data_IF_474539551605
#
_entry.id   IF_474539551605
#
_cell.length_a   1.000
_cell.length_b   1.000
_cell.length_c   1.000
_cell.angle_alpha   90.00
_cell.angle_beta   90.00
_cell.angle_gamma   90.00
#
_symmetry.space_group_name_H-M   'P 1'
#
loop_
_entity.id
_entity.type
_entity.pdbx_description
1 polymer ?
#
# COMPACT_ATOMS: atom_id res chain seq x y z
N UNK A 1 25.05 7.61 -47.73
CA UNK A 1 23.86 6.43 -48.14
C UNK A 1 24.15 5.18 -47.35
N UNK A 2 24.29 5.39 -45.96
CA UNK A 2 24.47 4.12 -45.24
C UNK A 2 23.45 3.62 -43.74
N UNK A 3 22.58 2.70 -44.06
CA UNK A 3 21.98 2.23 -43.52
C UNK A 3 21.89 1.66 -41.97
N UNK A 4 21.07 2.31 -41.33
CA UNK A 4 20.69 1.27 -39.78
C UNK A 4 19.13 1.56 -39.73
N UNK A 5 18.42 0.58 -39.70
CA UNK A 5 16.86 1.09 -39.22
C UNK A 5 17.30 0.76 -37.82
N UNK A 6 16.34 1.79 -37.15
CA UNK A 6 16.02 2.00 -35.84
C UNK A 6 15.35 0.35 -35.45
N UNK A 7 15.74 -0.44 -35.32
CA UNK A 7 14.42 -1.80 -35.28
C UNK A 7 13.73 -1.56 -34.05
N UNK A 8 12.11 -1.52 -34.70
CA UNK A 8 11.30 -1.53 -34.21
C UNK A 8 11.26 -3.12 -33.08
N UNK A 9 11.85 -2.85 -31.76
CA UNK A 9 11.80 -3.90 -31.53
C UNK A 9 10.07 -4.41 -31.58
N UNK A 10 9.98 -5.49 -31.87
CA UNK A 10 8.81 -6.12 -32.16
C UNK A 10 7.79 -5.77 -30.30
N UNK A 11 7.06 -5.30 -30.26
CA UNK A 11 6.57 -5.10 -28.39
C UNK A 11 5.69 -6.03 -28.51
N UNK A 12 5.91 -7.48 -27.68
CA UNK A 12 5.87 -8.90 -27.88
C UNK A 12 4.49 -8.87 -26.79
N UNK A 13 3.70 -9.49 -27.45
CA UNK A 13 2.65 -9.80 -26.55
C UNK A 13 3.00 -9.77 -24.69
N UNK A 14 3.85 -10.26 -24.02
CA UNK A 14 4.31 -9.95 -23.03
C UNK A 14 4.22 -8.42 -22.44
N UNK A 15 4.66 -7.69 -23.40
CA UNK A 15 5.02 -5.79 -23.01
C UNK A 15 3.36 -5.58 -23.27
N UNK A 16 2.88 -5.83 -23.96
CA UNK A 16 1.59 -5.46 -23.99
C UNK A 16 0.18 -6.01 -22.94
N UNK A 17 0.73 -7.38 -22.49
CA UNK A 17 0.39 -7.95 -20.90
C UNK A 17 0.61 -6.83 -19.55
N UNK A 18 2.18 -7.01 -19.45
CA UNK A 18 2.57 -5.67 -18.51
C UNK A 18 1.75 -4.93 -18.50
N UNK A 19 1.85 -3.83 -19.34
CA UNK A 19 1.17 -2.54 -19.71
C UNK A 19 0.05 -2.33 -19.13
N UNK A 20 -0.88 -3.41 -19.54
CA UNK A 20 -2.09 -3.33 -19.05
C UNK A 20 -2.54 -3.94 -17.84
N UNK A 21 -1.98 -4.78 -17.57
CA UNK A 21 -2.29 -5.19 -16.04
C UNK A 21 -1.71 -5.07 -14.86
N UNK A 22 -0.14 -4.69 -15.33
CA UNK A 22 1.02 -4.21 -14.60
C UNK A 22 0.59 -2.77 -14.48
N UNK A 23 0.31 -1.90 -15.56
CA UNK A 23 0.43 0.02 -15.17
C UNK A 23 -0.96 0.07 -15.66
N UNK A 24 -1.91 0.35 -16.55
CA UNK A 24 -2.98 0.91 -16.81
C UNK A 24 -4.10 0.85 -15.96
N UNK A 25 -4.37 -0.66 -15.70
CA UNK A 25 -5.01 -0.88 -14.91
C UNK A 25 -5.37 -0.70 -13.26
N UNK A 26 -4.36 -0.70 -12.83
CA UNK A 26 -4.28 -0.46 -11.05
C UNK A 26 -4.21 0.99 -11.24
N UNK A 27 -3.80 1.50 -12.30
CA UNK A 27 -4.07 3.22 -12.41
C UNK A 27 -4.98 3.37 -12.26
N UNK A 28 -5.73 3.13 -13.43
CA UNK A 28 -7.41 3.43 -13.66
C UNK A 28 -8.55 3.13 -12.54
N UNK A 29 -7.94 2.24 -11.87
CA UNK A 29 -8.43 1.86 -10.57
C UNK A 29 -8.44 2.52 -9.18
N UNK A 30 -6.93 3.43 -9.10
CA UNK A 30 -7.03 4.03 -8.02
C UNK A 30 -7.39 5.44 -8.31
N UNK A 31 -7.48 5.81 -9.77
CA UNK A 31 -8.13 6.80 -10.33
C UNK A 31 -9.48 7.52 -10.39
N UNK A 32 -10.22 6.16 -9.99
CA UNK A 32 -11.37 6.24 -9.42
C UNK A 32 -11.57 6.74 -8.16
N UNK A 33 -10.78 6.52 -7.57
CA UNK A 33 -10.88 6.71 -5.84
C UNK A 33 -10.23 7.87 -5.80
N UNK A 34 -9.64 8.91 -6.54
CA UNK A 34 -8.89 10.02 -6.29
C UNK A 34 -10.29 10.88 -6.72
N UNK A 35 -10.69 10.43 -7.86
CA UNK A 35 -11.94 11.42 -8.17
C UNK A 35 -13.00 11.28 -7.23
N UNK A 36 -13.35 10.02 -6.76
CA UNK A 36 -14.39 10.28 -5.78
C UNK A 36 -14.14 11.01 -4.09
N UNK A 37 -12.81 10.62 -4.01
CA UNK A 37 -12.30 11.75 -3.03
C UNK A 37 -12.11 13.33 -3.39
N UNK A 38 -11.78 13.53 -4.44
CA UNK A 38 -11.96 15.08 -4.82
C UNK A 38 -13.52 15.52 -4.21
N UNK A 39 -14.09 15.19 -4.91
CA UNK A 39 -15.76 15.18 -4.93
C UNK A 39 -15.93 15.36 -3.75
N UNK A 40 -15.99 14.53 -2.73
CA UNK A 40 -16.36 14.90 -1.06
C UNK A 40 -15.49 15.60 -0.61
N UNK A 41 -14.31 15.89 -1.02
CA UNK A 41 -13.25 16.96 -0.26
C UNK A 41 -14.02 17.91 -0.25
N UNK A 42 -14.23 18.87 -1.53
CA UNK A 42 -14.81 20.19 -1.81
C UNK A 42 -16.11 20.24 -0.90
N UNK A 43 -17.27 19.45 -0.58
CA UNK A 43 -18.27 19.42 0.46
C UNK A 43 -17.95 19.33 1.72
N UNK A 44 -16.76 18.32 2.39
CA UNK A 44 -16.69 18.29 3.46
C UNK A 44 -15.62 19.79 4.31
N UNK A 45 -14.68 20.66 3.50
CA UNK A 45 -13.93 21.18 3.82
C UNK A 45 -15.17 22.55 4.17
N UNK A 46 -16.24 23.05 3.18
CA UNK A 46 -17.33 23.89 3.53
C UNK A 46 -18.18 23.98 4.92
N UNK A 47 -18.54 22.28 5.26
CA UNK A 47 -19.20 22.26 6.03
C UNK A 47 -18.12 21.86 7.57
N UNK A 48 -17.05 22.05 7.40
CA UNK A 48 -16.39 21.76 8.62
C UNK A 48 -16.09 22.98 9.73
N UNK A 49 -16.71 22.68 11.02
CA UNK A 49 -17.22 23.51 12.34
C UNK A 49 -15.90 22.70 13.25
N UNK A 50 -16.06 21.63 13.65
CA UNK A 50 -15.35 20.76 14.61
C UNK A 50 -14.08 19.65 14.57
N UNK A 51 -13.56 19.60 15.70
CA UNK A 51 -12.39 19.03 15.75
C UNK A 51 -12.05 18.14 14.93
N UNK A 52 -13.29 17.13 15.19
CA UNK A 52 -13.76 15.91 13.99
C UNK A 52 -13.48 16.07 12.97
N UNK A 53 -14.22 16.99 12.34
CA UNK A 53 -14.27 17.91 11.04
C UNK A 53 -13.15 17.80 10.17
N UNK A 54 -12.47 18.44 11.05
CA UNK A 54 -10.63 18.76 10.71
C UNK A 54 -9.97 17.58 10.82
N UNK A 55 -9.54 16.53 11.56
CA UNK A 55 -9.30 15.60 11.48
C UNK A 55 -9.89 14.65 10.28
N UNK A 56 -11.54 14.51 10.33
CA UNK A 56 -11.99 14.22 8.78
C UNK A 56 -10.54 14.22 7.75
N UNK A 57 -11.13 15.65 7.34
CA UNK A 57 -10.13 16.40 6.28
C UNK A 57 -8.96 16.09 5.83
N UNK A 58 -8.36 16.22 7.39
CA UNK A 58 -7.06 16.00 7.27
C UNK A 58 -6.48 14.30 6.65
N UNK A 59 -7.48 13.39 7.45
CA UNK A 59 -7.57 12.45 6.99
C UNK A 59 -7.71 11.77 5.08
N UNK A 60 -8.85 12.29 4.98
CA UNK A 60 -9.11 12.63 3.45
C UNK A 60 -8.12 13.27 2.35
N UNK A 61 -7.12 14.15 3.08
CA UNK A 61 -6.04 14.64 2.23
C UNK A 61 -4.79 13.52 2.41
N UNK A 62 -4.72 13.35 3.08
CA UNK A 62 -3.49 12.40 3.42
C UNK A 62 -4.03 10.91 2.51
N UNK A 63 -5.07 10.40 2.63
CA UNK A 63 -5.38 9.26 1.71
C UNK A 63 -5.44 9.81 -0.06
N UNK A 64 -5.50 10.88 0.03
CA UNK A 64 -5.84 11.66 -1.96
C UNK A 64 -4.64 11.73 -1.80
N UNK A 65 -3.51 12.21 -1.11
CA UNK A 65 -1.86 12.03 -1.29
C UNK A 65 -1.57 10.39 -1.41
N UNK A 66 -2.06 9.62 -1.08
CA UNK A 66 -1.81 8.14 -0.80
C UNK A 66 -2.47 7.41 -2.58
N UNK A 67 -3.06 7.82 -2.75
CA UNK A 67 -3.97 7.36 -4.14
C UNK A 67 -3.37 7.85 -5.19
N UNK A 68 -2.67 9.43 -5.20
CA UNK A 68 -1.81 10.39 -6.22
C UNK A 68 -0.96 9.26 -6.28
N UNK A 69 -0.08 9.23 -5.03
CA UNK A 69 1.38 8.14 -5.24
C UNK A 69 0.92 6.72 -5.71
N UNK A 70 0.21 5.93 -5.62
CA UNK A 70 -0.07 4.89 -5.77
C UNK A 70 -0.25 4.92 -7.24
N UNK A 71 -1.06 6.28 -7.88
CA UNK A 71 -1.48 6.29 -9.57
C UNK A 71 -0.20 6.32 -9.75
N UNK A 72 0.77 7.60 -9.36
CA UNK A 72 2.19 8.02 -10.14
C UNK A 72 3.03 6.96 -10.22
N UNK A 73 2.97 5.86 -8.86
CA UNK A 73 4.07 4.78 -9.02
C UNK A 73 4.09 3.57 -9.95
N UNK A 74 2.40 3.66 -10.21
CA UNK A 74 2.03 2.57 -10.68
C UNK A 74 1.92 2.91 -12.59
N UNK A 75 1.94 4.42 -13.02
CA UNK A 75 1.85 4.66 -14.12
C UNK A 75 3.45 5.15 -14.37
N UNK A 76 4.31 5.39 -13.34
CA UNK A 76 6.06 5.49 -13.94
C UNK A 76 6.55 4.43 -13.69
N UNK A 77 6.37 3.13 -13.27
CA UNK A 77 6.43 1.79 -12.86
C UNK A 77 7.55 0.89 -14.31
N UNK A 78 8.45 0.77 -14.57
CA UNK A 78 9.22 -0.26 -15.54
C UNK A 78 8.98 -1.70 -15.39
N UNK A 79 8.43 -2.01 -16.59
CA UNK A 79 8.03 -3.05 -16.65
C UNK A 79 9.22 -4.05 -15.89
N UNK A 80 8.60 -5.22 -14.54
CA UNK A 80 8.79 -5.51 -14.03
C UNK A 80 9.99 -7.08 -14.38
N UNK A 81 11.09 -7.17 -14.99
CA UNK A 81 11.40 -8.59 -15.70
C UNK A 81 11.70 -9.83 -14.74
N UNK A 82 10.55 -9.96 -14.57
CA UNK A 82 11.22 -11.70 -13.24
C UNK A 82 9.96 -11.86 -12.49
N UNK A 83 8.58 -10.83 -12.27
CA UNK A 83 7.41 -11.45 -11.29
C UNK A 83 7.27 -12.79 -11.60
N UNK A 84 7.13 -13.75 -10.45
CA UNK A 84 6.03 -14.83 -10.51
C UNK A 84 4.71 -14.76 -10.42
N UNK A 85 4.42 -14.26 -11.70
CA UNK A 85 2.97 -14.33 -12.24
C UNK A 85 2.14 -15.50 -11.90
N UNK A 86 2.11 -16.08 -10.26
CA UNK A 86 1.45 -16.77 -9.54
C UNK A 86 0.07 -16.18 -9.90
N UNK A 87 -1.26 -16.07 -10.28
CA UNK A 87 -2.29 -15.78 -10.27
C UNK A 87 -2.85 -15.53 -8.58
N UNK A 88 -3.14 -16.49 -7.86
CA UNK A 88 -3.05 -16.26 -6.33
C UNK A 88 -2.73 -14.50 -6.13
N UNK A 89 -1.25 -14.22 -6.27
CA UNK A 89 -0.80 -13.06 -5.77
C UNK A 89 -1.61 -12.06 -6.34
N UNK A 90 -1.93 -11.93 -7.39
CA UNK A 90 -2.82 -10.95 -8.17
C UNK A 90 -4.09 -10.87 -7.47
N UNK A 91 -5.15 -11.79 -7.23
CA UNK A 91 -6.29 -12.31 -7.03
C UNK A 91 -6.15 -11.92 -5.47
N UNK A 92 -4.87 -12.10 -4.66
CA UNK A 92 -5.17 -12.14 -3.40
C UNK A 92 -4.47 -10.30 -2.98
N UNK A 93 -3.99 -9.55 -3.40
CA UNK A 93 -3.75 -8.29 -3.98
C UNK A 93 -5.04 -7.25 -4.48
N UNK A 94 -5.90 -8.33 -5.42
CA UNK A 94 -6.99 -7.37 -5.29
C UNK A 94 -8.47 -7.94 -4.62
N UNK A 95 -8.46 -8.94 -4.47
CA UNK A 95 -9.39 -8.97 -3.19
C UNK A 95 -9.25 -8.84 -1.99
N UNK A 96 -8.09 -8.65 -1.31
CA UNK A 96 -7.66 -7.88 0.08
C UNK A 96 -7.80 -6.35 -0.12
N UNK A 97 -7.62 -5.51 -1.31
CA UNK A 97 -7.96 -4.45 -1.53
C UNK A 97 -9.58 -4.06 -1.19
N UNK A 98 -10.54 -5.23 -2.19
CA UNK A 98 -11.59 -5.04 -2.30
C UNK A 98 -12.67 -6.05 -0.77
N UNK A 99 -11.86 -6.33 -0.26
CA UNK A 99 -12.49 -6.65 1.30
C UNK A 99 -12.39 -5.83 2.18
N UNK A 100 -11.32 -5.18 2.34
CA UNK A 100 -11.01 -3.78 2.83
C UNK A 100 -12.24 -2.88 2.93
N UNK A 101 -12.54 -2.47 1.62
CA UNK A 101 -13.34 -1.62 1.10
C UNK A 101 -14.99 -1.88 1.11
N UNK A 102 -15.23 -3.26 1.05
CA UNK A 102 -16.65 -3.97 1.25
C UNK A 102 -17.05 -3.80 2.80
N UNK A 103 -16.27 -4.06 3.51
CA UNK A 103 -16.00 -4.37 4.58
C UNK A 103 -17.32 -2.68 5.36
N UNK A 104 -16.85 -2.23 4.87
CA UNK A 104 -17.59 -0.89 4.82
C UNK A 104 -19.06 -0.63 4.48
N UNK A 105 -19.53 -1.26 3.71
CA UNK A 105 -20.56 -1.34 2.64
C UNK A 105 -21.61 -2.77 3.32
N UNK A 106 -21.28 -3.55 4.12
CA UNK A 106 -21.55 -5.11 4.41
C UNK A 106 -22.47 -4.65 5.44
N UNK A 107 -23.75 -4.99 5.65
CA UNK A 107 -25.13 -4.67 6.62
C UNK A 107 -24.43 -5.05 7.50
N UNK A 108 -25.04 -4.25 8.97
CA UNK A 108 -25.33 -5.27 10.33
C UNK A 108 -24.18 -4.92 11.28
N UNK A 109 -23.64 -3.42 10.85
CA UNK A 109 -22.87 -2.92 11.66
C UNK A 109 -23.58 -1.45 12.45
N UNK A 110 -24.32 -1.53 13.40
CA UNK A 110 -24.64 -0.45 14.35
C UNK A 110 -23.70 0.57 14.10
N UNK A 111 -23.64 2.13 13.32
CA UNK A 111 -22.35 2.83 14.03
C UNK A 111 -21.98 3.19 15.27
N UNK A 112 -21.31 2.97 16.10
CA UNK A 112 -21.16 3.35 17.41
C UNK A 112 -20.08 4.51 17.35
N UNK A 113 -20.65 5.20 17.94
CA UNK A 113 -19.91 7.39 17.94
C UNK A 113 -18.97 7.17 18.93
N UNK A 114 -19.05 6.49 19.52
CA UNK A 114 -17.90 6.43 20.38
C UNK A 114 -16.42 6.02 20.34
N UNK A 115 -16.79 4.75 19.25
CA UNK A 115 -15.67 4.06 18.47
C UNK A 115 -14.99 4.85 17.43
N UNK A 116 -15.68 6.20 16.95
CA UNK A 116 -15.22 7.33 15.44
C UNK A 116 -14.43 7.66 15.77
N UNK A 117 -14.22 8.79 16.46
CA UNK A 117 -12.67 9.28 17.38
C UNK A 117 -11.50 8.62 17.19
N UNK A 118 -11.47 7.33 18.28
CA UNK A 118 -10.43 6.12 18.12
C UNK A 118 -9.93 5.80 17.11
N UNK A 119 -11.16 5.24 16.19
CA UNK A 119 -11.21 4.85 14.69
C UNK A 119 -10.19 6.08 14.00
N UNK A 120 -10.87 7.02 13.58
CA UNK A 120 -9.95 7.91 12.58
C UNK A 120 -9.02 8.39 13.19
N UNK A 121 -8.50 8.37 14.54
CA UNK A 121 -7.13 8.52 14.99
C UNK A 121 -6.41 7.06 14.47
N UNK A 122 -6.57 6.58 14.97
CA UNK A 122 -5.86 4.79 14.11
C UNK A 122 -5.84 5.26 12.80
N UNK A 123 -6.73 5.38 12.25
CA UNK A 123 -6.51 5.48 10.34
C UNK A 123 -5.60 6.89 10.31
N UNK A 124 -5.98 7.72 10.91
CA UNK A 124 -4.82 8.74 10.64
C UNK A 124 -3.50 8.50 10.38
N UNK A 125 -3.05 8.00 11.61
CA UNK A 125 -2.14 7.15 11.76
C UNK A 125 -1.46 6.53 10.85
N UNK A 126 -2.09 5.17 10.70
CA UNK A 126 -1.97 4.47 9.93
C UNK A 126 -1.33 4.90 8.60
N UNK A 127 -2.48 6.50 7.64
CA UNK A 127 -2.10 6.69 6.18
C UNK A 127 -0.81 7.65 6.43
N UNK A 128 -0.51 7.99 7.89
CA UNK A 128 0.45 9.12 8.14
C UNK A 128 2.37 7.95 7.18
N UNK A 129 1.65 6.94 8.27
CA UNK A 129 2.92 6.10 8.27
C UNK A 129 2.93 5.08 6.87
N UNK A 130 2.17 4.71 5.84
CA UNK A 130 1.97 4.67 4.60
C UNK A 130 2.63 5.39 3.85
N UNK A 131 2.02 6.58 3.59
CA UNK A 131 2.41 7.44 2.96
C UNK A 131 3.76 7.96 3.42
N UNK A 132 4.50 7.72 4.73
CA UNK A 132 6.14 7.93 5.36
C UNK A 132 6.87 6.72 3.96
N UNK A 133 6.14 5.93 4.40
CA UNK A 133 6.62 4.61 3.73
C UNK A 133 6.98 4.35 1.73
N UNK A 134 6.51 5.21 1.50
CA UNK A 134 5.72 5.23 0.09
C UNK A 134 6.60 5.98 -0.51
N UNK A 135 6.64 7.34 0.32
CA UNK A 135 6.93 8.35 -0.23
C UNK A 135 8.86 8.39 0.08
N UNK A 136 9.18 7.18 1.22
CA UNK A 136 10.54 6.93 1.36
C UNK A 136 10.59 5.99 0.29
N UNK A 137 10.77 5.34 -0.69
CA UNK A 137 10.49 4.45 -1.62
C UNK A 137 10.35 5.20 -2.81
N UNK A 138 9.80 5.78 -2.80
CA UNK A 138 9.72 6.82 -4.14
C UNK A 138 11.23 7.57 -3.81
N UNK A 139 11.54 8.12 -2.99
CA UNK A 139 13.04 8.88 -3.01
C UNK A 139 14.15 7.31 -3.67
N UNK A 140 13.64 6.16 -3.32
CA UNK A 140 15.34 5.38 -4.12
C UNK A 140 14.47 4.52 -4.92
N UNK A 141 13.44 5.17 -5.68
CA UNK A 141 13.09 4.00 -6.57
C UNK A 141 13.27 5.04 -8.14
N UNK A 142 14.75 4.90 -7.91
CA UNK A 142 15.66 5.46 -9.33
C UNK A 142 15.38 4.44 -10.84
N UNK A 143 15.06 5.15 -11.84
CA UNK A 143 14.50 4.34 -13.13
C UNK A 143 15.84 3.56 -13.93
N UNK A 144 16.71 2.74 -13.23
CA UNK A 144 17.51 1.93 -14.17
C UNK A 144 17.40 0.30 -13.86
N UNK A 145 17.27 -0.46 -14.35
CA UNK A 145 16.69 -1.76 -14.67
C UNK A 145 17.21 -2.91 -14.08
N UNK A 146 17.87 -2.33 -13.18
CA UNK A 146 18.75 -3.65 -11.86
C UNK A 146 18.29 -3.36 -10.63
N UNK A 147 17.63 -4.02 -10.11
CA UNK A 147 17.24 -3.95 -8.23
C UNK A 147 18.80 -3.56 -7.55
N UNK A 148 19.08 -2.73 -7.45
CA UNK A 148 20.58 -1.85 -6.88
C UNK A 148 20.71 -1.60 -5.95
N UNK A 149 18.98 -1.58 -4.93
CA UNK A 149 19.48 -1.32 -3.49
C UNK A 149 18.21 -1.33 -2.75
N UNK A 150 18.72 -2.32 -1.33
CA UNK A 150 18.11 -2.68 -0.57
C UNK A 150 17.26 -1.52 0.25
N UNK A 151 15.88 -0.99 0.44
CA UNK A 151 15.57 0.01 0.95
C UNK A 151 15.56 -0.25 2.69
N UNK A 152 16.59 0.52 2.99
CA UNK A 152 16.77 0.70 4.61
C UNK A 152 16.41 1.44 5.60
N UNK A 153 16.35 2.66 4.92
CA UNK A 153 16.16 4.04 5.52
C UNK A 153 14.96 4.14 6.19
N UNK A 154 15.02 5.68 6.76
CA UNK A 154 13.86 5.74 7.41
C UNK A 154 12.39 4.92 8.12
N UNK A 155 11.36 4.96 7.46
CA UNK A 155 10.50 4.22 7.99
C UNK A 155 10.69 2.38 7.74
N UNK A 156 11.70 2.63 7.31
CA UNK A 156 12.24 0.85 6.71
C UNK A 156 13.31 0.19 7.90
N UNK A 157 13.34 1.38 9.05
CA UNK A 157 14.32 1.53 10.09
C UNK A 157 13.44 0.59 10.92
N UNK A 158 11.68 1.37 11.41
CA UNK A 158 11.48 0.67 12.31
C UNK A 158 10.36 -0.65 12.01
N UNK A 159 10.33 -0.70 11.25
CA UNK A 159 9.61 -2.34 10.44
C UNK A 159 10.19 -2.48 8.62
N UNK A 160 10.22 -3.83 8.72
CA UNK A 160 10.68 -4.03 6.80
C UNK A 160 9.00 -3.33 6.09
N UNK A 161 8.01 -3.54 6.56
CA UNK A 161 6.60 -3.59 6.01
C UNK A 161 5.72 -2.36 6.17
N UNK A 162 6.46 -1.22 6.25
CA UNK A 162 5.59 0.23 6.82
C UNK A 162 4.75 0.47 6.26
N UNK A 163 4.58 0.05 4.89
CA UNK A 163 3.30 0.26 3.81
C UNK A 163 1.96 -0.19 4.42
N UNK A 164 2.69 -1.55 4.31
CA UNK A 164 1.62 -3.02 4.47
C UNK A 164 0.82 -2.64 5.86
N UNK A 165 1.70 -2.05 7.29
CA UNK A 165 1.11 -2.04 8.41
C UNK A 165 0.59 -0.58 8.50
N UNK A 166 1.11 -0.08 7.77
CA UNK A 166 -0.16 1.53 7.61
C UNK A 166 -1.29 1.41 6.89
N UNK A 167 -1.53 0.48 5.82
CA UNK A 167 -2.46 0.06 5.23
C UNK A 167 -3.59 -0.72 6.39
N UNK A 168 -2.99 -2.00 6.84
CA UNK A 168 -3.74 -2.48 7.78
C UNK A 168 -4.45 -1.78 9.08
N UNK A 169 -3.55 -0.63 9.99
CA UNK A 169 -3.64 0.26 10.93
C UNK A 169 -4.96 1.12 10.06
N UNK A 170 -4.80 1.37 8.64
CA UNK A 170 -5.88 2.54 8.27
C UNK A 170 -7.31 1.27 8.35
N UNK A 171 -7.45 0.19 7.11
CA UNK A 171 -8.03 -0.77 7.54
C UNK A 171 -9.32 -1.37 8.74
N UNK A 172 -8.29 -1.44 10.06
CA UNK A 172 -8.95 -1.53 10.92
C UNK A 172 -9.31 -0.07 11.51
N UNK A 173 -8.96 0.99 11.91
CA UNK A 173 -9.53 2.44 12.19
C UNK A 173 -10.92 2.69 10.99
N UNK A 174 -10.86 2.88 10.11
CA UNK A 174 -11.90 3.09 9.22
C UNK A 174 -13.12 1.95 9.25
N UNK A 175 -12.78 0.83 9.68
CA UNK A 175 -13.95 -0.24 9.74
C UNK A 175 -14.14 -0.23 11.47
N UNK A 176 -13.29 0.20 12.19
CA UNK A 176 -13.66 0.31 13.62
C UNK A 176 -15.08 0.58 14.38
N UNK A 177 -15.52 1.59 13.79
CA UNK A 177 -16.98 2.44 14.34
C UNK A 177 -18.48 1.65 13.27
N UNK A 178 -17.93 0.96 12.52
CA UNK A 178 -19.05 0.45 11.33
C UNK A 178 -19.42 -1.08 11.23
N UNK A 179 -18.01 -1.49 11.53
CA UNK A 179 -18.45 -3.44 10.74
C UNK A 179 -19.23 -3.74 12.31
N UNK A 180 -20.07 -4.43 10.90
CA UNK A 180 -20.78 -5.72 11.43
C UNK A 180 -19.94 -6.94 11.65
N UNK A 181 -20.66 -8.04 12.35
CA UNK A 181 -19.51 -9.14 11.60
C UNK A 181 -19.02 -9.64 10.83
N UNK A 182 -19.95 -9.13 9.36
CA UNK A 182 -19.36 -9.55 8.06
C UNK A 182 -18.19 -8.77 7.66
N UNK A 183 -18.19 -7.43 8.25
CA UNK A 183 -17.17 -6.33 8.31
C UNK A 183 -16.18 -6.86 8.83
N UNK A 184 -15.78 -7.20 9.55
CA UNK A 184 -15.61 -7.88 10.76
C UNK A 184 -14.26 -9.34 10.03
N UNK A 185 -15.25 -9.84 9.33
CA UNK A 185 -14.58 -11.33 8.21
C UNK A 185 -14.05 -10.62 7.40
N UNK A 186 -14.46 -9.85 6.75
CA UNK A 186 -13.42 -9.11 5.53
C UNK A 186 -12.22 -8.15 5.96
N UNK A 187 -12.44 -7.89 6.91
CA UNK A 187 -11.24 -6.98 7.94
C UNK A 187 -10.17 -8.09 8.11
N UNK A 188 -10.54 -9.15 8.48
CA UNK A 188 -9.86 -10.13 9.16
C UNK A 188 -9.07 -11.02 7.93
N UNK A 189 -9.50 -11.15 6.43
CA UNK A 189 -9.41 -12.02 5.36
C UNK A 189 -8.16 -10.91 5.04
N UNK A 190 -8.69 -9.82 5.04
CA UNK A 190 -8.24 -8.34 4.84
C UNK A 190 -6.46 -8.11 5.53
N UNK A 191 -6.04 -8.35 6.42
CA UNK A 191 -5.08 -8.29 7.38
C UNK A 191 -4.71 -9.73 6.90
N UNK A 192 -5.11 -10.85 6.70
CA UNK A 192 -4.71 -11.98 6.51
C UNK A 192 -3.39 -12.01 5.04
N UNK A 193 -4.63 -11.68 4.10
CA UNK A 193 -3.99 -11.38 2.50
C UNK A 193 -2.67 -10.13 2.66
N UNK A 194 -2.75 -9.29 3.56
CA UNK A 194 -1.73 -8.27 3.66
C UNK A 194 -0.12 -9.28 4.26
N UNK A 195 -0.82 -9.90 5.28
CA UNK A 195 0.69 -10.67 6.08
C UNK A 195 1.26 -11.52 5.19
N UNK A 196 0.28 -12.06 4.13
CA UNK A 196 1.03 -12.74 3.17
C UNK A 196 1.57 -12.58 2.32
N UNK A 197 0.96 -11.50 1.66
CA UNK A 197 1.81 -10.08 0.44
C UNK A 197 3.06 -9.66 1.21
N UNK A 198 3.56 -9.77 2.38
CA UNK A 198 4.54 -9.49 3.28
C UNK A 198 5.77 -10.67 2.98
N UNK A 199 5.41 -11.41 3.49
CA UNK A 199 5.80 -13.10 3.41
C UNK A 199 6.29 -13.35 1.67
N UNK A 200 5.64 -13.05 1.07
CA UNK A 200 5.84 -13.11 -0.58
C UNK A 200 6.98 -12.06 -1.00
N UNK A 201 7.03 -11.08 -0.54
CA UNK A 201 7.54 -9.43 -0.83
C UNK A 201 9.24 -9.92 0.08
N UNK A 202 9.48 -10.78 1.13
CA UNK A 202 10.50 -11.09 1.77
C UNK A 202 11.43 -12.29 1.14
N UNK A 203 10.30 -13.18 0.66
CA UNK A 203 11.05 -14.26 -0.38
C UNK A 203 11.70 -13.65 -1.69
N UNK A 204 10.84 -12.84 -2.36
CA UNK A 204 11.27 -12.23 -3.75
C UNK A 204 12.57 -11.10 -2.90
N UNK A 205 12.69 -10.92 -1.99
CA UNK A 205 13.67 -9.71 -1.57
C UNK A 205 15.19 -10.55 -1.25
N UNK A 206 14.59 -12.10 -0.33
CA UNK A 206 16.14 -12.66 0.02
C UNK A 206 16.40 -13.48 -1.13
N UNK A 207 15.53 -13.35 -2.43
CA UNK A 207 16.06 -13.86 -3.63
C UNK A 207 17.07 -13.12 -4.40
N UNK A 208 16.84 -11.63 -4.28
CA UNK A 208 17.46 -10.42 -4.70
C UNK A 208 18.67 -9.78 -4.43
N UNK A 209 18.60 -9.94 -2.65
CA UNK A 209 19.36 -9.24 -1.88
C UNK A 209 20.14 -10.55 -1.11
N UNK A 210 20.64 -11.52 -1.59
CA UNK A 210 20.85 -12.63 -0.70
C UNK A 210 21.98 -12.35 0.67
N UNK A 211 23.28 -11.30 -0.61
CA UNK A 211 23.80 -10.88 0.75
C UNK A 211 23.12 -9.58 1.77
N UNK A 212 22.76 -9.02 1.64
CA UNK A 212 22.14 -7.97 2.43
C UNK A 212 21.00 -8.03 2.80
N UNK A 213 20.04 -8.75 2.61
CA UNK A 213 18.70 -8.90 3.13
C UNK A 213 18.44 -9.92 4.54
N UNK A 214 19.46 -10.61 4.31
CA UNK A 214 19.39 -11.63 5.50
C UNK A 214 20.01 -10.69 7.16
N UNK A 215 20.62 -9.70 6.53
CA UNK A 215 21.28 -9.02 7.79
C UNK A 215 20.51 -7.70 8.32
N UNK A 216 20.13 -7.38 7.38
CA UNK A 216 18.79 -6.53 7.21
C UNK A 216 17.32 -7.21 8.31
N UNK A 217 17.02 -8.26 7.76
CA UNK A 217 16.11 -9.05 8.30
C UNK A 217 16.33 -9.43 9.73
N UNK A 218 17.61 -9.31 9.95
CA UNK A 218 17.81 -9.62 11.74
C UNK A 218 17.83 -8.64 12.39
N UNK A 219 17.91 -7.61 11.94
CA UNK A 219 18.27 -5.83 12.45
C UNK A 219 16.71 -5.14 12.74
N UNK A 220 16.14 -5.48 11.56
CA UNK A 220 14.35 -4.76 11.74
C UNK A 220 13.40 -5.93 12.19
N UNK A 221 12.97 -5.50 12.85
CA UNK A 221 11.54 -6.44 12.62
C UNK A 221 10.81 -6.31 11.84
N UNK A 222 9.97 -7.79 11.38
CA UNK A 222 9.08 -7.59 10.26
C UNK A 222 7.67 -6.47 10.71
N UNK A 223 7.41 -6.59 11.92
CA UNK A 223 5.95 -5.97 12.09
C UNK A 223 6.59 -4.49 13.04
N UNK A 224 6.61 -4.53 14.36
CA UNK A 224 6.88 -3.57 15.06
C UNK A 224 8.29 -3.94 16.09
N UNK A 225 9.12 -2.77 16.23
CA UNK A 225 10.16 -2.69 17.61
C UNK A 225 9.37 -3.19 18.70
N UNK A 226 10.06 -4.81 19.22
CA UNK A 226 9.80 -5.02 19.94
C UNK A 226 10.83 -4.71 21.15
N UNK A 227 9.93 -4.09 22.32
CA UNK A 227 10.76 -3.15 22.78
C UNK A 227 11.63 -4.28 24.17
N UNK A 228 10.83 -5.48 24.31
CA UNK A 228 11.33 -6.18 24.95
C UNK A 228 12.65 -7.01 24.12
N UNK A 229 12.80 -6.69 22.93
CA UNK A 229 13.63 -7.52 22.38
C UNK A 229 14.95 -6.44 22.87
N UNK A 230 15.59 -6.34 23.85
CA UNK A 230 16.63 -5.79 24.71
C UNK A 230 17.61 -6.74 24.15
N UNK A 231 18.96 -6.69 23.36
CA UNK A 231 20.71 -7.40 23.35
C UNK A 231 20.25 -8.50 23.06
N UNK A 232 20.11 -9.11 22.00
CA UNK A 232 21.47 -10.09 21.52
C UNK A 232 22.45 -9.92 20.99
N UNK A 233 23.61 -8.89 21.27
CA UNK A 233 24.87 -8.49 21.29
C UNK A 233 25.39 -9.91 21.83
N UNK A 234 26.11 -10.14 20.31
CA UNK A 234 27.32 -10.87 20.38
C UNK A 234 27.78 -11.71 19.29
#
# INVERSE_FOLDING_TARGET
>A
MVAAGVGAERRTGAYWRDLVFGRVLPALFFSLFVADQVLQLSETFQSARTFSDYLFVLRQVLALSYFTMLVVLYSTRLPQRGTDHRLGVILVAFTGTFSALLGTFLPGGERREWLVLPGDILATIGLIYSVWGLAYLRRSFSITPEARRLVTGGPYRLSRHPVYLGEIATAIGVNLATAGWPGALALVYFVGAELLRMRWEEGVLAKAFPADYPAYADRVPRYFPNPFRAGSKS
#
